data_IF_625917303687
#
_entry.id   IF_625917303687
#
_cell.length_a   1.000
_cell.length_b   1.000
_cell.length_c   1.000
_cell.angle_alpha   90.00
_cell.angle_beta   90.00
_cell.angle_gamma   90.00
#
_symmetry.space_group_name_H-M   'P 1'
#
loop_
_entity.id
_entity.type
_entity.pdbx_description
1 polymer ?
#
# COMPACT_ATOMS: atom_id res chain seq x y z
N UNK A 1 14.21 21.40 24.60
CA UNK A 1 14.46 19.44 23.93
C UNK A 1 13.40 19.00 24.95
N UNK A 2 12.25 18.27 24.35
CA UNK A 2 11.46 17.52 25.04
C UNK A 2 12.68 16.37 25.94
N UNK A 3 12.06 16.35 26.89
CA UNK A 3 12.68 15.12 27.68
C UNK A 3 12.09 13.85 26.97
N UNK A 4 12.88 12.99 26.36
CA UNK A 4 12.09 11.48 25.66
C UNK A 4 12.60 10.34 26.68
N UNK A 5 13.47 10.68 27.71
CA UNK A 5 13.78 9.39 28.68
C UNK A 5 12.58 8.63 29.41
N UNK A 6 11.40 9.66 29.44
CA UNK A 6 10.24 8.86 30.22
C UNK A 6 9.22 8.36 28.88
N UNK A 7 9.50 8.61 27.77
CA UNK A 7 8.61 7.86 26.66
C UNK A 7 8.88 6.92 26.05
N UNK A 8 7.84 6.07 26.38
CA UNK A 8 7.90 4.66 25.73
C UNK A 8 7.46 4.47 24.59
N UNK A 9 8.49 3.84 23.49
CA UNK A 9 8.26 3.39 21.81
C UNK A 9 8.30 2.02 21.88
N UNK A 10 7.09 1.61 21.31
CA UNK A 10 7.17 0.20 20.62
C UNK A 10 7.67 0.13 19.10
N UNK A 11 8.61 -0.31 18.32
CA UNK A 11 8.80 -0.22 17.29
C UNK A 11 8.60 -1.36 16.52
N UNK A 12 7.58 -1.72 15.39
CA UNK A 12 6.90 -2.74 14.99
C UNK A 12 8.52 -3.00 13.93
N UNK A 13 8.91 -4.41 14.80
CA UNK A 13 10.39 -5.10 13.86
C UNK A 13 9.60 -6.00 13.06
N UNK A 14 9.97 -5.87 11.90
CA UNK A 14 9.65 -6.56 10.34
C UNK A 14 10.82 -7.54 10.04
N UNK A 15 12.06 -7.33 10.62
CA UNK A 15 13.34 -8.21 10.07
C UNK A 15 14.00 -7.69 9.06
N UNK A 16 13.46 -6.35 8.72
CA UNK A 16 14.46 -5.66 7.63
C UNK A 16 14.86 -4.14 8.14
N UNK A 17 15.71 -4.05 7.50
CA UNK A 17 16.58 -2.66 7.25
C UNK A 17 16.12 -1.51 7.95
N UNK A 18 14.83 -0.71 7.64
CA UNK A 18 14.08 0.25 7.71
C UNK A 18 13.84 0.15 9.61
N UNK A 19 13.05 -1.10 9.82
CA UNK A 19 12.60 -0.74 10.98
C UNK A 19 13.93 -1.08 11.81
N UNK A 20 14.96 -2.05 11.54
CA UNK A 20 15.79 -1.80 12.32
C UNK A 20 16.44 -0.50 12.58
N UNK A 21 16.72 0.22 11.70
CA UNK A 21 17.06 1.97 11.67
C UNK A 21 16.18 2.83 12.18
N UNK A 22 15.06 2.40 12.53
CA UNK A 22 14.06 2.85 12.95
C UNK A 22 14.51 3.11 14.54
N UNK A 23 14.44 1.47 15.44
CA UNK A 23 14.61 1.70 16.57
C UNK A 23 16.42 2.01 16.52
N UNK A 24 17.19 2.13 16.17
CA UNK A 24 18.30 3.13 16.70
C UNK A 24 17.90 4.03 16.17
N UNK A 25 17.51 5.16 15.61
CA UNK A 25 17.29 6.39 15.70
C UNK A 25 16.38 7.00 16.98
N UNK A 26 15.89 6.01 17.34
CA UNK A 26 14.69 6.20 18.30
C UNK A 26 15.81 6.15 19.63
N UNK A 27 16.27 5.54 19.64
CA UNK A 27 17.23 5.53 20.97
C UNK A 27 18.27 6.49 20.85
N UNK A 28 18.88 6.91 19.93
CA UNK A 28 19.88 8.42 19.77
C UNK A 28 18.78 9.43 19.98
N UNK A 29 17.84 9.57 19.86
CA UNK A 29 16.90 10.54 20.27
C UNK A 29 16.50 10.27 21.76
N UNK A 30 16.40 9.76 22.25
CA UNK A 30 16.64 9.23 23.61
C UNK A 30 15.49 8.40 24.69
N UNK A 31 14.28 7.85 23.23
CA UNK A 31 13.35 7.00 23.88
C UNK A 31 13.63 5.77 24.68
N UNK A 32 12.33 4.96 25.50
CA UNK A 32 13.07 3.96 25.89
C UNK A 32 12.17 3.29 24.53
N UNK A 33 13.37 2.30 24.16
CA UNK A 33 12.99 1.34 22.74
C UNK A 33 12.30 0.29 23.45
N UNK A 34 11.25 -0.48 23.03
CA UNK A 34 11.04 -1.85 22.67
C UNK A 34 10.73 -2.41 21.31
N UNK A 35 11.26 -3.82 21.06
CA UNK A 35 11.06 -4.03 19.36
C UNK A 35 9.41 -4.97 19.50
N UNK A 36 8.57 -4.90 18.85
CA UNK A 36 7.47 -5.86 18.61
C UNK A 36 7.55 -6.60 17.48
N UNK A 37 7.62 -7.93 17.19
CA UNK A 37 7.98 -8.65 16.04
C UNK A 37 5.50 -9.39 16.06
N UNK A 38 5.78 -9.01 14.49
CA UNK A 38 3.92 -9.60 14.13
C UNK A 38 3.89 -10.51 13.31
N UNK A 39 3.46 -11.40 13.71
CA UNK A 39 3.07 -12.63 12.84
C UNK A 39 1.62 -12.48 12.37
N UNK A 40 1.40 -12.30 11.23
CA UNK A 40 0.23 -11.99 10.24
C UNK A 40 -0.26 -12.97 9.53
N UNK A 41 0.04 -14.14 9.19
CA UNK A 41 0.34 -14.91 8.22
C UNK A 41 0.77 -16.62 8.94
N UNK A 42 -0.33 -17.62 8.71
CA UNK A 42 -0.28 -19.24 9.23
C UNK A 42 -0.03 -20.19 8.38
N UNK A 43 -1.01 -20.12 7.20
CA UNK A 43 -1.19 -20.87 6.51
C UNK A 43 0.08 -21.79 5.57
N UNK A 44 1.21 -21.58 5.56
CA UNK A 44 2.38 -21.64 5.34
C UNK A 44 3.67 -21.69 5.76
N UNK A 45 3.28 -22.57 6.56
CA UNK A 45 4.48 -22.64 8.11
C UNK A 45 5.06 -23.75 7.67
N UNK A 46 5.24 -24.40 6.01
CA UNK A 46 5.30 -25.79 5.97
C UNK A 46 6.76 -25.53 5.49
N UNK A 47 7.93 -26.20 5.80
CA UNK A 47 9.10 -25.95 6.43
C UNK A 47 10.12 -25.41 4.95
N UNK A 48 9.39 -25.84 4.21
CA UNK A 48 10.46 -24.54 2.54
C UNK A 48 9.86 -23.28 2.46
N UNK A 49 9.09 -22.58 3.19
CA UNK A 49 9.09 -21.16 3.40
C UNK A 49 8.72 -20.13 3.89
N UNK A 50 9.14 -20.83 5.65
CA UNK A 50 8.77 -19.71 6.83
C UNK A 50 10.09 -18.57 6.69
N UNK A 51 9.53 -17.80 5.91
CA UNK A 51 10.51 -16.33 5.98
C UNK A 51 10.14 -15.49 7.17
N UNK A 52 9.05 -16.14 7.43
CA UNK A 52 8.31 -14.99 9.27
C UNK A 52 9.60 -15.83 9.93
N UNK A 53 10.01 -17.14 10.02
CA UNK A 53 11.20 -17.43 11.03
C UNK A 53 12.46 -16.87 11.21
N UNK A 54 12.59 -16.63 9.67
CA UNK A 54 13.59 -15.94 9.11
C UNK A 54 13.61 -14.77 9.82
N UNK A 55 12.89 -13.63 9.63
CA UNK A 55 12.31 -12.38 10.15
C UNK A 55 12.36 -11.97 11.07
N UNK A 56 12.14 -13.14 11.63
CA UNK A 56 11.92 -12.69 13.79
C UNK A 56 13.80 -13.00 13.72
N UNK A 57 14.28 -14.24 13.32
CA UNK A 57 15.87 -14.49 13.69
C UNK A 57 16.53 -13.02 13.41
N UNK A 58 16.23 -12.28 12.10
CA UNK A 58 16.61 -11.08 12.06
C UNK A 58 16.52 -10.36 13.28
N UNK A 59 14.79 -10.08 13.59
CA UNK A 59 14.67 -8.84 14.22
C UNK A 59 15.40 -8.99 15.50
N UNK A 60 15.40 -10.22 15.81
CA UNK A 60 15.83 -10.69 17.42
C UNK A 60 17.46 -10.25 17.26
N UNK A 61 18.39 -10.77 16.30
CA UNK A 61 20.00 -9.95 16.18
C UNK A 61 20.06 -8.48 16.28
N UNK A 62 19.09 -8.12 15.79
CA UNK A 62 19.07 -6.16 15.78
C UNK A 62 18.59 -6.10 16.94
N UNK A 63 17.41 -6.85 18.08
CA UNK A 63 17.44 -6.20 19.01
C UNK A 63 18.45 -6.44 20.15
N UNK A 64 18.95 -7.51 19.90
CA UNK A 64 20.07 -7.73 20.72
C UNK A 64 21.04 -7.43 20.52
N UNK A 65 21.73 -6.25 19.38
CA UNK A 65 22.88 -5.94 19.03
C UNK A 65 22.15 -4.87 19.71
N UNK A 66 21.29 -3.69 19.35
CA UNK A 66 20.71 -2.30 19.85
C UNK A 66 20.44 -2.45 21.45
N UNK A 67 20.64 -3.59 22.01
CA UNK A 67 20.14 -4.35 23.78
C UNK A 67 18.65 -3.50 23.87
N UNK A 68 18.00 -4.06 23.20
CA UNK A 68 16.25 -3.72 23.06
C UNK A 68 15.85 -5.43 23.44
N UNK A 69 14.32 -4.87 24.29
CA UNK A 69 13.94 -5.88 24.48
C UNK A 69 13.04 -6.43 22.99
N UNK A 70 12.41 -7.53 22.57
CA UNK A 70 12.07 -7.86 21.52
C UNK A 70 10.45 -8.72 21.90
N UNK A 71 9.60 -8.13 21.64
CA UNK A 71 8.12 -9.04 22.28
C UNK A 71 7.52 -9.55 20.79
N UNK A 72 6.76 -10.63 20.97
CA UNK A 72 5.89 -10.98 19.77
C UNK A 72 4.65 -10.67 19.92
N UNK A 73 4.02 -11.11 18.81
CA UNK A 73 2.48 -11.17 19.12
C UNK A 73 2.12 -11.93 17.19
N UNK A 74 0.87 -12.49 17.77
CA UNK A 74 -0.01 -12.98 16.31
C UNK A 74 -1.62 -12.48 16.12
N UNK A 75 -1.16 -11.74 14.88
CA UNK A 75 -2.74 -10.88 14.22
C UNK A 75 -2.91 -11.85 13.20
N UNK A 76 -2.25 -13.06 12.99
CA UNK A 76 -3.03 -14.00 11.75
C UNK A 76 -4.43 -14.01 11.67
N UNK A 77 -5.43 -13.97 12.75
CA UNK A 77 -6.63 -13.94 12.33
C UNK A 77 -7.51 -12.48 12.14
N UNK A 78 -6.76 -11.47 13.11
CA UNK A 78 -7.26 -10.66 12.71
C UNK A 78 -6.92 -10.06 11.25
N UNK A 79 -5.44 -10.14 10.65
CA UNK A 79 -5.27 -10.06 9.14
C UNK A 79 -6.31 -10.84 8.53
N UNK A 80 -6.17 -12.43 8.47
CA UNK A 80 -7.59 -12.81 7.79
C UNK A 80 -8.48 -12.56 7.39
N UNK A 81 -9.17 -11.86 8.75
CA UNK A 81 -10.92 -11.09 9.01
C UNK A 81 -10.90 -9.78 8.06
N UNK A 82 -9.92 -9.04 8.31
CA UNK A 82 -10.06 -7.81 7.99
C UNK A 82 -8.99 -7.71 6.94
N UNK A 83 -8.36 -8.53 6.26
CA UNK A 83 -6.97 -7.91 5.20
C UNK A 83 -7.51 -9.01 3.94
N UNK A 84 -7.36 -10.17 4.24
CA UNK A 84 -7.22 -11.23 3.20
C UNK A 84 -8.33 -11.50 2.52
N UNK A 85 -9.96 -11.68 3.41
CA UNK A 85 -11.19 -11.88 3.00
C UNK A 85 -11.38 -10.67 1.67
N UNK A 86 -11.23 -9.47 2.51
CA UNK A 86 -11.83 -8.04 1.73
C UNK A 86 -10.92 -8.59 0.54
N UNK A 87 -9.91 -8.91 0.47
CA UNK A 87 -8.99 -8.94 -0.80
C UNK A 87 -9.55 -9.75 -2.02
N UNK A 88 -9.59 -10.78 -1.32
CA UNK A 88 -10.46 -12.19 -2.25
C UNK A 88 -12.40 -11.62 -2.67
N UNK A 89 -12.32 -10.86 -1.96
CA UNK A 89 -14.28 -10.33 -2.57
C UNK A 89 -13.73 -9.44 -3.26
N UNK A 90 -13.17 -8.26 -3.34
CA UNK A 90 -12.54 -7.34 -4.53
C UNK A 90 -12.09 -8.44 -5.83
N UNK A 91 -11.77 -9.72 -5.06
CA UNK A 91 -11.03 -10.37 -6.72
C UNK A 91 -12.15 -11.02 -7.31
N UNK A 92 -12.92 -11.54 -6.27
CA UNK A 92 -14.29 -11.94 -7.21
C UNK A 92 -15.34 -11.38 -7.98
N UNK A 93 -14.92 -9.39 -7.17
CA UNK A 93 -15.91 -8.58 -8.04
C UNK A 93 -15.43 -8.16 -9.31
N UNK A 94 -14.06 -8.60 -9.43
CA UNK A 94 -13.50 -8.13 -11.02
C UNK A 94 -12.57 -6.81 -10.14
N UNK A 95 -12.81 -6.60 -9.49
CA UNK A 95 -11.79 -5.63 -9.07
C UNK A 95 -10.34 -5.58 -8.71
N UNK A 96 -9.32 -4.41 -8.55
CA UNK A 96 -8.44 -4.70 -8.22
C UNK A 96 -7.67 -4.12 -6.66
N UNK A 97 -7.88 -4.43 -5.61
CA UNK A 97 -7.47 -4.29 -4.28
C UNK A 97 -5.92 -3.59 -3.81
N UNK A 98 -6.06 -3.00 -2.64
CA UNK A 98 -4.69 -2.96 -2.38
C UNK A 98 -4.27 -3.47 -1.19
N UNK A 99 -3.56 -4.73 -0.72
CA UNK A 99 -4.33 -4.95 0.61
C UNK A 99 -2.94 -4.49 1.48
N UNK A 100 -1.81 -3.47 0.75
CA UNK A 100 -0.96 -3.03 1.87
C UNK A 100 -1.66 -1.68 2.37
N UNK A 101 -2.74 -1.27 1.80
CA UNK A 101 -3.32 -0.02 2.02
C UNK A 101 -4.36 -1.26 3.64
N UNK A 102 -5.18 -2.13 3.68
CA UNK A 102 -5.73 -2.48 4.51
C UNK A 102 -4.71 -3.07 5.33
N UNK A 103 -3.76 -3.53 5.35
CA UNK A 103 -3.08 -4.06 6.19
C UNK A 103 -2.42 -2.81 7.18
N UNK A 104 -2.10 -1.80 6.81
CA UNK A 104 -1.31 -0.11 7.39
C UNK A 104 -2.69 -0.11 8.24
N UNK A 105 -3.98 -0.05 7.63
CA UNK A 105 -4.64 0.57 8.39
C UNK A 105 -5.73 -0.56 9.43
N UNK A 106 -5.67 -1.84 9.19
CA UNK A 106 -6.59 -2.68 10.23
C UNK A 106 -5.53 -3.33 10.88
N UNK A 107 -4.05 -3.42 11.04
CA UNK A 107 -3.11 -4.26 11.72
C UNK A 107 -2.07 -3.13 12.22
N UNK A 108 -1.38 -2.49 11.26
CA UNK A 108 -0.05 -1.80 11.90
C UNK A 108 -0.63 -0.61 12.95
N UNK A 109 -1.88 0.09 12.31
CA UNK A 109 -1.86 1.38 12.99
C UNK A 109 -3.25 1.33 14.00
N UNK A 110 -4.18 -0.46 13.91
CA UNK A 110 -5.31 -0.50 14.75
C UNK A 110 -4.64 -1.16 15.95
N UNK A 111 -4.88 -2.60 14.97
CA UNK A 111 -4.06 -3.74 16.18
C UNK A 111 -2.81 -3.79 16.78
N UNK A 112 -2.30 -3.32 16.14
CA UNK A 112 -0.55 -3.04 16.60
C UNK A 112 -0.88 -1.53 17.75
N UNK A 113 -1.51 -0.86 17.15
CA UNK A 113 -1.28 0.39 17.72
C UNK A 113 -2.03 0.07 19.23
N UNK A 114 -2.86 -0.39 19.55
CA UNK A 114 -4.48 -0.82 20.49
C UNK A 114 -3.25 -1.74 21.68
N UNK A 115 -2.83 -3.19 20.85
CA UNK A 115 -1.71 -3.54 21.80
C UNK A 115 -0.92 -3.16 22.14
N UNK A 116 -0.17 -2.04 21.42
CA UNK A 116 1.08 -1.08 22.32
C UNK A 116 0.90 -0.59 23.58
N UNK A 117 -0.13 0.55 23.34
CA UNK A 117 -1.03 1.03 24.26
C UNK A 117 -1.16 0.36 25.69
N UNK A 118 -2.20 -0.51 25.07
CA UNK A 118 -3.11 -1.10 26.33
C UNK A 118 -2.23 -2.14 27.03
N UNK A 119 -1.45 -3.56 26.69
CA UNK A 119 -1.06 -4.19 27.30
C UNK A 119 0.83 -4.28 27.24
N UNK A 120 1.23 -3.32 26.49
CA UNK A 120 2.78 -2.97 26.85
C UNK A 120 2.65 -0.92 27.18
N UNK A 121 1.92 -0.67 27.39
CA UNK A 121 1.81 0.80 28.15
C UNK A 121 2.98 1.81 27.14
N UNK A 122 2.60 1.78 26.25
CA UNK A 122 3.37 2.69 24.73
C UNK A 122 3.01 4.06 24.67
N UNK A 123 3.68 4.88 24.72
CA UNK A 123 3.28 6.34 24.44
C UNK A 123 2.90 6.27 22.96
N UNK A 124 3.99 6.16 22.48
CA UNK A 124 3.98 5.93 20.85
C UNK A 124 4.16 4.62 20.36
N UNK A 125 3.71 4.30 18.82
CA UNK A 125 4.22 3.21 18.50
C UNK A 125 5.50 4.06 17.32
N UNK A 126 6.13 3.16 16.44
CA UNK A 126 6.93 3.16 15.39
C UNK A 126 6.88 2.67 14.54
N UNK A 127 7.29 3.16 13.29
CA UNK A 127 7.52 2.41 11.88
C UNK A 127 8.71 2.66 10.99
N UNK A 128 9.32 1.23 10.35
CA UNK A 128 9.65 1.65 9.13
C UNK A 128 9.68 2.41 7.92
N UNK A 129 8.36 2.75 8.35
CA UNK A 129 7.66 4.01 6.91
C UNK A 129 8.10 4.95 6.20
N UNK A 130 8.50 5.45 5.40
CA UNK A 130 8.72 6.77 4.48
C UNK A 130 8.17 7.83 4.60
N UNK A 131 7.09 7.98 5.65
CA UNK A 131 6.47 9.16 5.73
C UNK A 131 7.10 10.09 6.59
N UNK A 132 6.35 11.59 6.83
CA UNK A 132 6.81 11.70 7.95
C UNK A 132 5.30 12.75 8.54
N UNK A 133 5.66 13.33 10.06
CA UNK A 133 4.63 13.93 10.83
C UNK A 133 4.49 14.92 10.97
N UNK A 134 3.95 16.16 10.92
CA UNK A 134 3.73 17.59 11.21
C UNK A 134 2.28 17.84 12.11
N UNK A 135 2.82 18.49 13.14
CA UNK A 135 2.32 18.85 14.45
C UNK A 135 1.56 20.10 13.75
N UNK A 136 0.27 20.60 13.84
CA UNK A 136 -0.30 21.71 13.50
C UNK A 136 -1.47 22.25 14.05
N UNK A 137 -1.85 23.28 14.92
CA UNK A 137 -3.27 23.63 15.88
C UNK A 137 -3.52 22.47 16.26
N UNK A 138 -2.82 21.24 16.86
CA UNK A 138 -3.73 20.47 18.01
C UNK A 138 -3.94 19.50 16.66
N UNK A 139 -3.64 19.29 15.62
CA UNK A 139 -3.68 17.83 14.91
C UNK A 139 -2.28 17.41 14.06
N UNK A 140 -2.27 16.32 13.86
CA UNK A 140 -1.22 15.46 13.43
C UNK A 140 -1.49 15.65 11.67
N UNK A 141 -0.41 15.93 10.94
CA UNK A 141 -0.74 15.94 9.38
C UNK A 141 0.08 15.02 9.04
N UNK A 142 0.00 14.20 8.00
CA UNK A 142 0.71 13.02 7.82
C UNK A 142 1.26 13.90 6.10
N UNK A 143 2.82 13.47 6.00
CA UNK A 143 3.35 14.40 4.97
C UNK A 143 3.97 12.94 4.44
N UNK A 144 4.10 13.41 3.03
CA UNK A 144 5.48 12.58 2.08
C UNK A 144 6.46 12.44 3.26
N UNK A 145 7.60 11.15 2.77
CA UNK A 145 8.85 11.13 3.14
C UNK A 145 10.03 11.87 2.56
N UNK A 146 11.05 12.39 2.67
CA UNK A 146 12.27 13.25 2.03
C UNK A 146 12.60 12.47 0.94
N UNK A 147 12.51 11.04 0.90
CA UNK A 147 13.03 10.59 -0.36
C UNK A 147 11.67 9.94 -1.18
N UNK A 148 11.65 10.81 -2.23
CA UNK A 148 10.68 10.77 -2.83
C UNK A 148 10.32 9.43 -3.74
N UNK A 149 11.53 8.99 -4.12
CA UNK A 149 11.33 7.18 -4.61
C UNK A 149 10.70 5.98 -3.53
N UNK A 150 10.94 6.49 -2.17
CA UNK A 150 10.19 5.62 -1.27
C UNK A 150 9.27 6.14 -0.73
N UNK A 151 8.66 7.33 -0.43
CA UNK A 151 7.40 7.81 -0.50
C UNK A 151 6.38 6.92 -0.01
N UNK A 152 5.93 6.91 1.44
CA UNK A 152 4.90 5.81 1.52
C UNK A 152 3.92 5.97 2.19
N UNK A 153 3.48 7.52 1.90
CA UNK A 153 2.17 7.88 2.24
C UNK A 153 0.60 7.96 1.44
N UNK A 154 1.37 7.21 0.57
CA UNK A 154 0.12 6.81 -0.72
C UNK A 154 -0.50 5.32 0.17
N UNK A 155 -0.35 4.50 1.11
CA UNK A 155 -0.38 3.59 2.02
C UNK A 155 -0.86 3.33 3.44
N UNK A 156 -0.67 4.92 3.39
CA UNK A 156 -1.18 5.32 4.68
C UNK A 156 -2.04 6.42 5.09
N UNK A 157 -2.82 7.31 3.65
CA UNK A 157 -4.02 7.41 3.98
C UNK A 157 -4.67 7.59 4.74
N UNK A 158 -5.06 6.03 5.04
CA UNK A 158 -6.50 5.81 5.63
C UNK A 158 -6.07 6.02 6.96
N UNK A 159 -4.83 6.76 7.82
CA UNK A 159 -4.67 7.14 9.24
C UNK A 159 -5.20 7.81 9.84
N UNK A 160 -5.92 8.28 10.77
CA UNK A 160 -6.72 9.55 11.45
C UNK A 160 -5.24 10.33 12.06
N UNK A 161 -5.91 11.65 12.50
CA UNK A 161 -5.14 12.00 12.97
C UNK A 161 -4.08 12.08 14.50
N UNK A 162 -5.13 11.50 15.08
CA UNK A 162 -4.59 11.16 16.36
C UNK A 162 -3.89 9.39 16.25
N UNK A 163 -4.19 8.56 15.02
CA UNK A 163 -3.41 7.59 14.85
C UNK A 163 -1.31 8.40 14.31
N UNK A 164 -1.80 9.11 13.80
CA UNK A 164 -0.84 9.94 13.17
C UNK A 164 0.36 10.20 14.39
N UNK A 165 -0.90 11.12 15.53
CA UNK A 165 -0.10 11.93 16.58
C UNK A 165 0.64 10.77 17.36
N UNK A 166 0.23 9.39 17.47
CA UNK A 166 0.76 8.28 18.13
C UNK A 166 1.74 7.63 17.06
N UNK A 167 2.01 8.12 16.70
CA UNK A 167 2.80 7.06 15.67
C UNK A 167 4.30 7.86 15.61
N UNK A 168 5.58 7.51 15.54
CA UNK A 168 6.88 8.07 14.55
C UNK A 168 7.36 7.28 13.77
N UNK A 169 8.13 8.40 12.66
CA UNK A 169 8.78 7.32 11.78
C UNK A 169 10.00 8.22 11.35
N UNK A 170 11.21 7.98 12.03
CA UNK A 170 12.26 8.43 12.06
C UNK A 170 12.98 8.36 10.41
N UNK A 171 12.69 6.93 9.88
CA UNK A 171 13.55 6.92 8.22
C UNK A 171 13.20 7.78 7.26
N UNK A 172 11.68 8.42 7.81
CA UNK A 172 10.88 9.48 6.96
C UNK A 172 11.50 10.81 6.68
N UNK A 173 12.81 11.09 7.24
CA UNK A 173 13.34 12.52 7.50
C UNK A 173 14.61 11.95 6.75
N UNK A 174 14.68 10.96 5.91
CA UNK A 174 16.46 10.16 5.66
C UNK A 174 15.56 9.56 4.24
N UNK A 175 16.92 9.69 3.11
CA UNK A 175 16.96 9.05 2.02
C UNK A 175 17.80 7.43 2.24
N UNK A 176 16.89 6.65 1.13
CA UNK A 176 17.54 5.28 1.81
C UNK A 176 18.90 4.76 1.60
N UNK A 177 19.68 5.44 0.61
CA UNK A 177 21.08 5.38 0.70
C UNK A 177 21.26 5.38 2.28
N UNK A 178 21.12 6.90 3.18
CA UNK A 178 21.23 7.33 4.37
C UNK A 178 20.96 6.28 5.27
N UNK A 179 20.21 5.53 4.99
CA UNK A 179 19.17 4.67 6.09
C UNK A 179 20.19 3.06 5.70
N UNK A 180 21.00 2.72 4.88
CA UNK A 180 21.51 1.68 4.43
C UNK A 180 22.94 1.98 5.23
N UNK A 181 23.25 2.99 4.91
CA UNK A 181 25.02 3.62 5.29
C UNK A 181 24.96 3.38 6.91
N UNK A 182 23.56 3.72 7.60
CA UNK A 182 23.45 3.28 9.29
C UNK A 182 23.76 2.07 9.51
N UNK A 183 23.10 1.73 8.60
CA UNK A 183 22.58 -0.17 9.19
C UNK A 183 24.13 -0.46 9.08
N UNK A 184 25.03 -0.55 7.61
CA UNK A 184 26.33 -1.34 7.57
C UNK A 184 27.20 -0.19 8.77
N UNK A 185 27.47 0.94 9.14
CA UNK A 185 28.24 1.03 10.26
C UNK A 185 27.93 0.49 11.25
N UNK A 186 26.49 0.29 11.76
CA UNK A 186 26.34 -0.79 12.88
C UNK A 186 26.83 -2.19 12.34
N UNK A 187 27.09 -2.82 11.75
CA UNK A 187 26.73 -4.00 11.15
C UNK A 187 25.61 -4.69 11.82
N UNK A 188 24.48 -3.99 11.46
CA UNK A 188 23.50 -4.94 11.28
C UNK A 188 23.29 -5.93 10.29
N UNK A 189 22.07 -7.06 11.00
CA UNK A 189 22.64 -9.04 9.95
C UNK A 189 21.29 -7.91 8.80
N UNK A 190 20.73 -6.70 8.83
CA UNK A 190 19.72 -6.24 7.91
C UNK A 190 20.10 -5.70 6.53
N UNK A 191 21.74 -5.00 7.08
CA UNK A 191 22.36 -3.90 6.30
C UNK A 191 21.94 -3.54 4.71
N UNK A 192 22.17 -5.30 4.22
CA UNK A 192 22.33 -5.76 2.93
C UNK A 192 20.95 -6.68 2.25
N UNK A 193 20.22 -6.66 3.48
CA UNK A 193 18.86 -7.64 2.97
C UNK A 193 17.79 -6.73 1.79
N UNK A 194 17.70 -7.07 0.87
CA UNK A 194 17.05 -6.80 -0.21
C UNK A 194 15.40 -6.22 0.55
N UNK A 195 15.23 -4.97 0.15
CA UNK A 195 13.34 -4.42 0.38
C UNK A 195 12.43 -5.91 0.15
N UNK A 196 11.66 -5.93 1.01
CA UNK A 196 10.31 -6.79 0.76
C UNK A 196 10.04 -6.48 -0.25
N UNK A 197 9.38 -7.18 -1.63
CA UNK A 197 8.57 -6.86 -2.14
C UNK A 197 7.43 -8.03 -2.45
N UNK A 198 6.25 -7.59 -2.79
CA UNK A 198 4.95 -8.52 -2.52
C UNK A 198 3.92 -8.31 -2.02
N UNK A 199 2.78 -8.86 -1.23
CA UNK A 199 1.93 -8.39 -0.35
C UNK A 199 2.48 -8.11 0.74
N UNK A 200 2.29 -7.61 1.65
CA UNK A 200 2.41 -7.26 3.05
C UNK A 200 2.49 -8.78 3.78
N UNK A 201 3.27 -9.24 4.85
CA UNK A 201 2.82 -10.40 5.38
C UNK A 201 2.62 -12.06 4.69
N UNK A 202 2.80 -11.61 3.07
CA UNK A 202 3.17 -12.58 2.50
C UNK A 202 3.57 -12.90 1.93
N UNK A 203 4.70 -12.21 1.22
CA UNK A 203 5.73 -12.05 0.74
C UNK A 203 6.09 -12.12 -0.74
N UNK A 204 6.89 -12.73 -1.28
CA UNK A 204 7.34 -13.13 -2.85
C UNK A 204 6.45 -14.34 -3.49
N UNK A 205 5.43 -14.31 -4.09
CA UNK A 205 4.75 -15.77 -4.65
C UNK A 205 4.63 -15.32 -5.84
N UNK A 206 4.40 -16.68 -6.68
CA UNK A 206 3.78 -16.38 -8.01
C UNK A 206 2.25 -16.05 -7.76
N UNK A 207 2.09 -15.19 -7.85
CA UNK A 207 0.64 -14.59 -7.81
C UNK A 207 -0.44 -15.21 -7.95
N UNK A 208 -0.61 -15.84 -9.43
CA UNK A 208 -1.54 -16.74 -9.79
C UNK A 208 -1.93 -17.97 -8.94
N UNK A 209 -0.47 -18.79 -8.60
CA UNK A 209 -0.36 -19.59 -7.72
C UNK A 209 -0.73 -19.46 -6.27
N UNK A 210 -0.88 -18.49 -6.10
CA UNK A 210 -1.37 -18.25 -4.59
C UNK A 210 -2.97 -17.58 -4.32
N UNK A 211 -3.10 -17.07 -5.53
CA UNK A 211 -4.26 -16.28 -5.79
C UNK A 211 -5.96 -17.75 -6.23
N UNK A 212 -5.13 -18.69 -6.99
CA UNK A 212 -5.77 -19.84 -7.15
C UNK A 212 -5.98 -20.77 -6.11
N UNK A 213 -5.27 -20.49 -5.16
CA UNK A 213 -5.77 -21.59 -4.23
C UNK A 213 -7.25 -21.30 -3.42
N UNK A 214 -7.36 -20.20 -3.22
CA UNK A 214 -8.64 -19.54 -3.11
C UNK A 214 -9.55 -18.69 -4.00
N UNK A 215 -9.38 -19.06 -5.59
CA UNK A 215 -10.43 -18.42 -6.12
C UNK A 215 -10.38 -19.44 -7.06
N UNK A 216 -11.23 -20.22 -7.29
CA UNK A 216 -11.28 -21.17 -8.38
C UNK A 216 -10.65 -20.45 -10.01
N UNK A 217 -10.02 -20.25 -10.96
CA UNK A 217 -9.84 -19.50 -12.15
C UNK A 217 -11.15 -20.04 -12.53
N UNK A 218 -11.48 -19.22 -13.95
CA UNK A 218 -12.06 -19.40 -15.34
C UNK A 218 -11.46 -18.66 -16.33
N UNK A 219 -11.07 -19.65 -17.54
CA UNK A 219 -10.96 -19.58 -18.32
C UNK A 219 -11.68 -18.64 -19.40
N UNK A 220 -11.39 -17.50 -19.95
CA UNK A 220 -12.37 -16.91 -21.18
C UNK A 220 -11.60 -16.27 -22.05
N UNK A 221 -12.37 -15.81 -23.26
CA UNK A 221 -12.07 -14.73 -24.57
C UNK A 221 -11.48 -13.56 -23.64
N UNK A 222 -10.20 -13.75 -24.30
CA UNK A 222 -9.58 -12.26 -24.71
C UNK A 222 -10.16 -11.69 -26.21
N UNK A 223 -10.67 -10.50 -26.05
CA UNK A 223 -11.42 -9.82 -26.98
C UNK A 223 -11.15 -8.14 -27.89
N UNK A 224 -10.71 -7.84 -28.99
CA UNK A 224 -10.24 -6.54 -28.84
C UNK A 224 -11.69 -5.51 -28.65
N UNK A 225 -10.88 -4.81 -29.07
CA UNK A 225 -12.42 -3.05 -28.94
C UNK A 225 -13.46 -3.15 -29.86
N UNK A 226 -12.95 -3.91 -31.27
CA UNK A 226 -14.15 -4.63 -32.21
C UNK A 226 -14.93 -5.80 -31.99
N UNK A 227 -14.79 -6.64 -30.39
CA UNK A 227 -15.53 -7.99 -30.26
C UNK A 227 -14.38 -8.76 -30.90
N UNK A 228 -13.33 -9.27 -31.56
CA UNK A 228 -12.95 -9.93 -32.05
C UNK A 228 -11.56 -10.68 -31.05
N UNK A 229 -11.77 -11.92 -30.99
CA UNK A 229 -11.23 -12.85 -30.39
C UNK A 229 -9.90 -13.08 -30.55
N UNK A 230 -8.62 -12.66 -29.51
CA UNK A 230 -7.32 -12.38 -30.09
C UNK A 230 -6.57 -13.47 -29.28
N UNK A 231 -7.06 -13.91 -28.09
CA UNK A 231 -6.70 -14.49 -27.52
C UNK A 231 -7.72 -16.05 -26.22
N UNK A 232 -7.23 -16.12 -25.11
CA UNK A 232 -7.78 -16.66 -24.25
C UNK A 232 -6.92 -16.04 -23.05
N UNK A 233 -7.42 -15.65 -21.64
CA UNK A 233 -7.17 -15.53 -20.37
C UNK A 233 -7.15 -17.06 -19.59
N UNK A 234 -7.09 -16.96 -18.77
CA UNK A 234 -6.82 -18.28 -17.66
C UNK A 234 -7.59 -18.11 -15.95
N UNK A 235 -8.40 -16.59 -15.97
CA UNK A 235 -8.95 -15.91 -15.07
C UNK A 235 -8.70 -14.52 -15.28
N UNK A 236 -9.91 -13.72 -15.02
CA UNK A 236 -10.09 -12.07 -15.31
C UNK A 236 -9.35 -11.69 -13.88
N UNK A 237 -9.55 -12.40 -12.79
CA UNK A 237 -8.59 -12.14 -11.69
C UNK A 237 -7.19 -11.49 -11.62
N UNK A 238 -6.60 -12.35 -12.63
CA UNK A 238 -5.21 -12.36 -12.71
C UNK A 238 -5.07 -11.41 -13.90
N UNK A 239 -5.66 -10.46 -14.58
CA UNK A 239 -5.54 -9.00 -15.13
C UNK A 239 -5.80 -8.06 -14.31
N UNK A 240 -5.39 -6.56 -14.40
CA UNK A 240 -5.79 -5.48 -14.14
C UNK A 240 -5.29 -4.40 -15.75
N UNK A 241 -6.53 -3.04 -15.37
CA UNK A 241 -6.68 -2.36 -16.38
C UNK A 241 -5.27 -1.32 -16.50
N UNK A 242 -4.90 -1.56 -17.75
CA UNK A 242 -3.31 -1.20 -18.47
C UNK A 242 -2.35 -2.05 -18.33
N UNK A 243 -2.76 -3.26 -17.81
CA UNK A 243 -1.15 -4.35 -17.87
C UNK A 243 -1.17 -4.85 -19.40
N UNK A 244 0.13 -4.93 -19.67
CA UNK A 244 0.77 -5.04 -20.77
C UNK A 244 1.71 -6.51 -21.17
N UNK A 245 1.95 -7.00 -19.82
CA UNK A 245 2.71 -8.11 -19.88
C UNK A 245 2.03 -9.31 -19.39
N UNK A 246 1.77 -10.48 -20.17
CA UNK A 246 1.44 -11.65 -19.84
C UNK A 246 -0.01 -11.75 -20.55
N UNK A 247 0.11 -11.44 -21.29
CA UNK A 247 -2.04 -11.41 -22.08
C UNK A 247 -1.93 -12.43 -22.65
N UNK A 248 -0.68 -13.12 -23.36
CA UNK A 248 -0.44 -14.35 -24.22
C UNK A 248 -0.87 -13.99 -25.78
N UNK A 249 -1.12 -13.00 -26.43
CA UNK A 249 -1.55 -12.22 -27.73
C UNK A 249 -0.68 -12.09 -28.70
N UNK A 250 -0.50 -13.59 -29.63
CA UNK A 250 0.14 -13.53 -30.47
C UNK A 250 0.21 -12.21 -31.58
N UNK A 251 1.16 -12.28 -32.55
CA UNK A 251 1.14 -11.46 -33.84
C UNK A 251 -0.37 -11.86 -34.13
N UNK A 252 -0.93 -10.74 -34.76
CA UNK A 252 -2.10 -10.91 -35.44
C UNK A 252 -1.90 -10.28 -37.02
N UNK A 253 -2.25 -11.04 -38.19
CA UNK A 253 -2.03 -10.45 -39.60
C UNK A 253 -2.23 -9.12 -39.87
N UNK A 254 -3.54 -8.37 -39.36
CA UNK A 254 -3.39 -6.98 -39.94
C UNK A 254 -3.17 -5.98 -38.52
N UNK A 255 -2.28 -5.94 -37.41
CA UNK A 255 -2.37 -5.51 -36.03
C UNK A 255 -1.59 -4.09 -36.52
N UNK A 256 -1.58 -3.86 -36.02
CA UNK A 256 -0.29 -2.41 -35.32
C UNK A 256 0.58 -3.79 -34.82
N UNK A 257 1.77 -2.66 -34.78
CA UNK A 257 2.58 -3.11 -33.89
C UNK A 257 2.81 -2.33 -32.66
N UNK A 258 1.92 -2.04 -31.91
CA UNK A 258 1.75 -1.26 -30.80
C UNK A 258 1.70 -2.63 -29.84
N UNK A 259 1.78 -2.20 -28.84
CA UNK A 259 1.50 -3.62 -27.23
C UNK A 259 0.29 -3.70 -26.63
N UNK A 260 -0.18 -4.55 -27.06
CA UNK A 260 -2.04 -4.91 -26.23
C UNK A 260 -2.05 -4.58 -24.98
N UNK A 261 -2.88 -3.85 -24.51
CA UNK A 261 -3.28 -3.27 -22.90
C UNK A 261 -4.83 -3.74 -22.57
N UNK A 262 -5.18 -4.32 -21.43
CA UNK A 262 -6.13 -4.37 -21.12
C UNK A 262 -6.72 -2.71 -20.45
N UNK A 263 -8.09 -2.78 -21.47
CA UNK A 263 -9.07 -1.71 -21.29
C UNK A 263 -10.28 -1.84 -20.47
N UNK A 264 -10.89 -3.09 -20.28
CA UNK A 264 -11.70 -3.63 -19.65
C UNK A 264 -11.85 -4.81 -19.04
N UNK A 265 -12.71 -5.07 -18.09
CA UNK A 265 -13.27 -6.45 -18.12
C UNK A 265 -14.69 -6.68 -17.66
N UNK A 266 -15.45 -7.35 -19.04
CA UNK A 266 -16.98 -7.84 -18.47
C UNK A 266 -16.89 -9.22 -17.53
N UNK A 267 -16.94 -8.58 -16.51
CA UNK A 267 -16.86 -9.71 -15.56
C UNK A 267 -18.41 -10.60 -15.76
N UNK A 268 -19.51 -9.97 -16.00
CA UNK A 268 -20.92 -11.16 -16.34
C UNK A 268 -20.54 -11.90 -17.32
N UNK A 269 -19.67 -11.71 -18.36
CA UNK A 269 -19.49 -12.88 -19.35
C UNK A 269 -18.22 -13.12 -19.47
N UNK A 270 -17.31 -12.92 -18.73
CA UNK A 270 -16.18 -13.41 -17.90
C UNK A 270 -14.82 -13.27 -19.71
N UNK A 271 -15.09 -12.07 -20.23
CA UNK A 271 -14.17 -11.62 -21.17
C UNK A 271 -13.52 -10.51 -20.63
N UNK A 272 -12.27 -10.81 -21.43
CA UNK A 272 -11.28 -9.63 -20.87
C UNK A 272 -11.30 -8.82 -22.46
N UNK A 273 -11.48 -7.37 -22.39
CA UNK A 273 -11.04 -6.26 -23.29
C UNK A 273 -9.73 -5.81 -23.46
N UNK A 274 -8.66 -5.76 -24.65
CA UNK A 274 -8.12 -5.25 -25.07
C UNK A 274 -7.73 -4.41 -25.99
N UNK A 275 -6.72 -3.38 -26.14
CA UNK A 275 -6.34 -2.68 -27.27
C UNK A 275 -4.97 -2.38 -27.38
N UNK A 276 -4.95 -2.06 -28.45
CA UNK A 276 -3.43 -1.64 -28.68
C UNK A 276 -3.31 0.10 -28.73
N UNK A 277 -1.74 0.37 -28.21
CA UNK A 277 -1.81 1.53 -27.61
C UNK A 277 -1.53 2.01 -26.76
N UNK A 278 -0.90 2.76 -25.79
CA UNK A 278 -1.08 2.93 -24.29
C UNK A 278 -1.99 4.39 -24.76
N UNK A 279 -2.08 5.06 -25.32
CA UNK A 279 -3.00 6.17 -25.80
C UNK A 279 -4.48 5.85 -26.30
N UNK A 280 -4.60 4.55 -26.33
CA UNK A 280 -5.68 4.10 -26.59
C UNK A 280 -7.44 5.08 -26.13
N UNK A 281 -8.22 5.45 -26.32
CA UNK A 281 -9.64 6.28 -25.92
C UNK A 281 -9.92 5.71 -24.98
N UNK A 282 -10.40 4.32 -24.82
CA UNK A 282 -11.11 2.96 -23.79
C UNK A 282 -9.56 3.40 -22.65
N UNK A 283 -8.69 3.31 -22.91
CA UNK A 283 -7.67 3.74 -21.94
C UNK A 283 -8.01 4.59 -20.69
N UNK A 284 -8.48 5.83 -21.16
CA UNK A 284 -7.90 7.25 -20.60
C UNK A 284 -9.08 7.31 -19.80
N UNK A 285 -9.26 8.05 -18.82
CA UNK A 285 -10.41 8.66 -18.13
C UNK A 285 -10.13 9.84 -18.23
N UNK A 286 -11.24 10.81 -17.40
CA UNK A 286 -11.03 12.52 -17.35
C UNK A 286 -11.38 12.48 -15.99
N UNK A 287 -11.49 11.34 -15.39
CA UNK A 287 -11.55 11.66 -14.05
C UNK A 287 -12.25 10.29 -13.27
N UNK A 288 -12.46 10.29 -12.11
CA UNK A 288 -12.91 8.86 -11.18
C UNK A 288 -14.17 9.74 -10.04
N UNK A 289 -14.84 8.63 -9.83
CA UNK A 289 -15.63 8.63 -8.75
C UNK A 289 -14.82 7.64 -7.53
N UNK A 290 -14.81 8.56 -6.34
CA UNK A 290 -14.14 7.47 -5.33
C UNK A 290 -15.00 7.58 -4.00
N UNK A 291 -14.97 5.91 -3.31
CA UNK A 291 -16.05 6.12 -2.17
C UNK A 291 -15.16 5.85 -0.90
N UNK A 292 -15.64 4.93 0.26
CA UNK A 292 -15.05 4.84 1.72
C UNK A 292 -13.53 6.20 1.65
N UNK A 293 -14.09 7.00 1.96
CA UNK A 293 -13.90 8.59 2.06
C UNK A 293 -12.73 8.54 3.55
N UNK A 294 -11.58 8.64 3.61
CA UNK A 294 -10.62 9.26 5.15
C UNK A 294 -10.04 10.44 4.56
N UNK A 295 -10.40 11.22 5.36
CA UNK A 295 -9.29 12.47 5.51
C UNK A 295 -8.58 12.53 6.92
N UNK A 296 -7.42 12.72 6.62
CA UNK A 296 -5.98 12.88 8.10
C UNK A 296 -6.23 13.60 8.87
N UNK A 297 -6.50 15.06 8.64
CA UNK A 297 -6.85 16.26 9.25
C UNK A 297 -7.66 16.54 9.01
N UNK A 298 -8.97 16.75 8.28
CA UNK A 298 -9.92 17.33 8.13
C UNK A 298 -11.19 16.57 8.18
N UNK A 299 -12.21 16.91 8.38
CA UNK A 299 -13.54 17.06 8.56
C UNK A 299 -13.98 16.94 6.60
N UNK A 300 -15.15 16.06 6.14
CA UNK A 300 -15.41 15.83 4.95
C UNK A 300 -15.72 17.53 4.38
N UNK A 301 -15.08 17.21 3.09
CA UNK A 301 -15.23 18.09 1.72
C UNK A 301 -16.52 19.05 1.94
N UNK A 302 -16.61 20.50 2.54
CA UNK A 302 -17.64 21.02 2.17
C UNK A 302 -18.07 21.92 1.04
N UNK A 303 -16.88 21.67 -0.26
CA UNK A 303 -16.94 22.08 -1.62
C UNK A 303 -15.88 21.80 -2.48
N UNK A 304 -15.73 22.31 -3.67
CA UNK A 304 -14.87 22.02 -4.43
C UNK A 304 -13.39 22.09 -3.91
N UNK A 305 -12.34 21.36 -3.99
CA UNK A 305 -11.21 21.26 -3.28
C UNK A 305 -9.87 21.27 -4.52
N UNK A 306 -9.20 22.47 -4.62
CA UNK A 306 -8.10 21.77 -5.75
C UNK A 306 -6.66 21.21 -5.21
N UNK A 307 -6.16 20.03 -6.00
CA UNK A 307 -5.63 19.13 -5.05
C UNK A 307 -4.38 18.70 -6.27
N UNK A 308 -3.45 17.69 -5.81
CA UNK A 308 -3.20 16.77 -7.12
C UNK A 308 -3.84 15.22 -6.67
N UNK A 309 -3.33 14.21 -7.28
CA UNK A 309 -4.50 12.95 -6.58
C UNK A 309 -3.38 11.82 -7.66
N UNK A 310 -2.68 10.88 -6.75
CA UNK A 310 -2.27 9.58 -7.13
C UNK A 310 -3.47 8.16 -7.50
N UNK A 311 -3.69 7.97 -8.32
CA UNK A 311 -4.31 6.80 -8.42
C UNK A 311 -3.75 4.88 -8.45
N UNK A 312 -2.47 5.40 -8.53
CA UNK A 312 -1.31 4.62 -8.23
C UNK A 312 -0.41 4.67 -7.48
N UNK A 313 0.28 4.03 -6.97
CA UNK A 313 1.83 4.54 -5.85
C UNK A 313 2.73 4.86 -5.76
N UNK A 314 3.24 4.42 -7.22
CA UNK A 314 4.67 4.94 -8.47
C UNK A 314 4.21 6.18 -9.06
N UNK A 315 2.81 6.63 -9.38
CA UNK A 315 2.48 7.54 -10.70
C UNK A 315 2.78 8.91 -9.97
N UNK A 316 3.35 9.56 -10.68
CA UNK A 316 3.23 11.30 -10.66
C UNK A 316 1.62 11.83 -10.50
N UNK A 317 2.18 13.18 -9.16
CA UNK A 317 0.93 13.75 -9.42
C UNK A 317 0.33 14.48 -10.50
N UNK A 318 -1.26 14.06 -10.31
CA UNK A 318 -2.18 14.81 -11.21
C UNK A 318 -2.92 15.85 -10.93
N UNK A 319 -2.40 17.00 -11.80
CA UNK A 319 -3.55 17.79 -11.30
C UNK A 319 -5.09 17.58 -11.36
N UNK A 320 -5.69 18.13 -10.26
CA UNK A 320 -7.37 18.04 -10.17
C UNK A 320 -7.88 18.65 -9.23
N UNK A 321 -9.60 18.26 -9.28
CA UNK A 321 -10.74 19.52 -8.76
C UNK A 321 -11.24 18.25 -7.96
N UNK A 322 -11.36 17.86 -6.73
CA UNK A 322 -12.18 17.10 -6.16
C UNK A 322 -13.28 17.91 -6.07
N UNK A 323 -14.62 17.19 -5.89
CA UNK A 323 -16.17 17.82 -5.77
C UNK A 323 -16.55 16.82 -5.03
N UNK A 324 -17.16 17.28 -3.55
CA UNK A 324 -18.38 16.53 -3.31
C UNK A 324 -19.69 15.83 -3.60
N UNK A 325 -19.60 15.19 -4.21
CA UNK A 325 -21.06 14.20 -4.69
C UNK A 325 -22.24 14.43 -3.49
N UNK A 326 -21.73 13.43 -2.24
CA UNK A 326 -22.83 12.96 -1.34
C UNK A 326 -21.64 12.98 -0.03
N UNK A 327 -22.00 12.71 0.94
CA UNK A 327 -21.53 12.36 2.35
C UNK A 327 -20.41 10.94 1.95
N UNK A 328 -20.58 10.24 1.56
CA UNK A 328 -20.24 9.01 1.24
C UNK A 328 -19.17 8.87 -0.43
N UNK A 329 -19.10 9.75 -1.31
CA UNK A 329 -18.69 9.61 -2.30
C UNK A 329 -18.76 11.55 -3.09
N UNK A 330 -17.41 11.07 -4.19
CA UNK A 330 -16.56 12.38 -4.55
C UNK A 330 -16.11 12.27 -5.87
N UNK A 331 -16.33 13.21 -6.77
CA UNK A 331 -16.05 13.25 -7.94
C UNK A 331 -14.36 13.74 -8.21
N UNK A 332 -13.50 13.53 -8.90
CA UNK A 332 -12.08 13.66 -9.06
C UNK A 332 -12.42 13.98 -10.45
N UNK A 333 -12.20 15.07 -11.07
CA UNK A 333 -12.00 15.73 -12.56
C UNK A 333 -10.07 15.65 -12.53
N UNK A 334 -9.57 15.35 -13.22
CA UNK A 334 -8.18 15.43 -13.91
C UNK A 334 -8.43 16.32 -14.95
N UNK A 335 -7.37 17.52 -14.62
CA UNK A 335 -7.24 18.33 -16.05
C UNK A 335 -6.58 17.97 -17.34
N UNK A 336 -5.93 16.66 -17.27
CA UNK A 336 -5.86 15.90 -18.41
C UNK A 336 -5.92 14.33 -18.53
N UNK A 337 -6.27 14.29 -19.15
CA UNK A 337 -6.68 12.69 -19.45
C UNK A 337 -5.94 11.70 -18.78
N UNK A 338 -6.07 10.74 -18.35
CA UNK A 338 -5.41 9.80 -17.38
C UNK A 338 -5.38 8.00 -17.36
N UNK A 339 -4.62 8.04 -17.84
CA UNK A 339 -4.53 6.56 -18.55
C UNK A 339 -4.54 5.39 -17.16
N UNK A 340 -5.52 4.03 -17.11
CA UNK A 340 -5.56 2.87 -16.70
C UNK A 340 -5.62 3.14 -15.31
N UNK A 341 -6.88 4.45 -14.95
CA UNK A 341 -7.41 4.58 -13.95
C UNK A 341 -8.26 3.16 -13.61
N UNK A 342 -8.13 2.62 -12.26
CA UNK A 342 -8.66 1.28 -11.77
C UNK A 342 -9.40 1.19 -11.02
N UNK A 343 -11.30 0.58 -10.78
CA UNK A 343 -11.70 0.14 -9.71
C UNK A 343 -11.04 -0.43 -8.81
N UNK A 344 -11.20 -0.16 -7.31
CA UNK A 344 -10.55 -1.10 -6.69
C UNK A 344 -8.90 -0.47 -5.71
N UNK A 345 -8.49 -0.20 -6.86
CA UNK A 345 -6.95 0.63 -6.10
C UNK A 345 -7.83 2.37 -5.54
N UNK A 346 -6.78 2.64 -4.80
CA UNK A 346 -6.70 3.62 -4.23
C UNK A 346 -6.69 5.31 -5.02
N UNK A 347 -7.55 6.08 -5.20
CA UNK A 347 -7.45 7.56 -5.08
C UNK A 347 -6.85 8.61 -3.70
N UNK A 348 -5.34 9.09 -3.70
CA UNK A 348 -5.08 9.77 -2.77
C UNK A 348 -4.70 10.89 -2.98
N UNK A 349 -4.79 12.02 -2.56
CA UNK A 349 -5.12 13.24 -2.92
C UNK A 349 -3.53 14.54 -1.90
N UNK A 350 -3.37 14.91 -2.15
CA UNK A 350 -1.78 15.84 -1.88
C UNK A 350 -2.18 17.64 -2.12
N UNK A 351 -1.72 18.22 -1.15
CA UNK A 351 -1.19 19.57 -1.23
C UNK A 351 -0.33 19.26 -0.76
N UNK A 352 0.90 20.01 -2.08
CA UNK A 352 2.44 19.74 -1.84
C UNK A 352 2.82 18.17 -0.87
N UNK A 353 3.08 18.86 0.20
CA UNK A 353 4.13 17.70 0.95
C UNK A 353 2.86 16.80 1.74
N UNK A 354 1.48 17.21 1.77
CA UNK A 354 0.45 17.22 2.94
C UNK A 354 -0.26 15.77 2.12
N UNK A 355 -0.49 15.01 2.80
CA UNK A 355 -1.31 14.03 2.29
C UNK A 355 -2.47 14.54 3.07
N UNK A 356 -3.71 14.52 1.86
CA UNK A 356 -5.12 14.97 2.82
C UNK A 356 -5.78 13.74 3.01
N UNK A 357 -5.85 12.28 2.56
CA UNK A 357 -6.52 11.82 2.70
C UNK A 357 -6.53 10.86 1.47
N UNK A 358 -7.77 9.82 1.11
CA UNK A 358 -8.15 9.39 -0.28
C UNK A 358 -9.75 8.89 -0.03
N UNK A 359 -9.62 7.95 -1.06
CA UNK A 359 -10.87 7.05 -0.86
C UNK A 359 -10.63 5.95 -1.86
N UNK A 360 -10.97 4.61 -2.38
CA UNK A 360 -11.23 3.78 -3.27
C UNK A 360 -11.69 4.22 -4.73
N UNK A 361 -11.27 4.12 -5.56
CA UNK A 361 -12.01 3.89 -6.69
C UNK A 361 -13.19 3.52 -7.12
N UNK A 362 -14.57 4.12 -6.97
CA UNK A 362 -15.62 3.04 -7.47
C UNK A 362 -15.68 2.75 -9.45
N UNK A 363 -15.88 4.23 -9.85
CA UNK A 363 -15.82 4.06 -11.28
C UNK A 363 -14.56 5.02 -11.29
N UNK A 364 -14.13 4.79 -12.95
CA UNK A 364 -13.75 5.81 -13.95
C UNK A 364 -14.55 6.54 -15.08
N UNK A 365 -14.27 7.38 -14.73
CA UNK A 365 -15.19 8.67 -15.74
C UNK A 365 -14.22 8.18 -17.01
N UNK A 366 -15.01 8.64 -18.35
CA UNK A 366 -14.41 8.83 -19.50
C UNK A 366 -15.05 9.29 -20.85
N UNK A 367 -15.44 10.56 -20.31
CA UNK A 367 -16.40 11.99 -20.73
C UNK A 367 -16.08 13.22 -19.65
#
# INVERSE_FOLDING_TARGET
MSDNSQKKVIVGMSGGVDSSVTAYLLQQQGYQVTGLFMKNWEEDDDEEYCSAATDLADAQAVCDKLGIELHTVNFAAEYWDNVFELFLEEYKAGRTPNPDILCNKEIKFKAFLEFAAEDLGADFIATGHYVRRQDVDGKSRLLRGVDGNKDQSYFLYTLSHEQVAQSLFPVGELEKPEVRRIAEQLELVTAKKKDSTGICFIGERKFRDFLGRYLPAQPGPIVNVDGQTVGEHQGLMYHTLGQRKGLGIGGMKDSSEDPWYVVDKDVANNVLVVAQGHDHPRLMSTGLIAQQLHWVDRLPLSGPLRCTVKTRYRQQDIPCTVTPLDDQRIEVRFDEPVAAVTPGQSAVFYQDEICLGGGIIEQRLQE
#
